data_IF_447032158997
#
_entry.id   IF_447032158997
#
_cell.length_a   1.000
_cell.length_b   1.000
_cell.length_c   1.000
_cell.angle_alpha   90.00
_cell.angle_beta   90.00
_cell.angle_gamma   90.00
#
_symmetry.space_group_name_H-M   'P 1'
#
loop_
_entity.id
_entity.type
_entity.pdbx_description
1 polymer ?
#
# COMPACT_ATOMS: atom_id res chain seq x y z
N UNK A 1 -14.76 66.52 57.95
CA UNK A 1 -16.67 67.03 57.64
C UNK A 1 -17.05 66.20 57.10
N UNK A 2 -18.09 65.82 57.29
CA UNK A 2 -19.58 66.01 57.40
C UNK A 2 -19.84 65.12 55.81
N UNK A 3 -20.69 64.22 55.71
CA UNK A 3 -22.16 64.36 55.75
C UNK A 3 -22.86 64.89 54.74
N UNK A 4 -23.87 64.04 53.89
CA UNK A 4 -24.38 62.90 53.84
C UNK A 4 -25.82 62.99 52.50
N UNK A 5 -25.99 61.86 52.68
CA UNK A 5 -26.88 61.65 51.07
C UNK A 5 -28.44 61.57 50.88
N UNK A 6 -28.93 61.38 49.88
CA UNK A 6 -30.50 61.53 49.16
C UNK A 6 -30.44 60.00 48.34
N UNK A 7 -31.34 58.72 49.21
CA UNK A 7 -32.61 58.59 48.96
C UNK A 7 -32.99 59.13 47.71
N UNK A 8 -33.86 57.80 46.71
CA UNK A 8 -34.72 56.93 47.29
C UNK A 8 -34.95 56.16 45.62
N UNK A 9 -36.06 54.86 45.32
CA UNK A 9 -36.75 54.39 45.97
C UNK A 9 -37.17 52.42 45.20
N UNK A 10 -36.95 52.20 45.81
CA UNK A 10 -37.85 50.37 45.79
C UNK A 10 -38.51 50.14 44.44
N UNK A 11 -38.24 49.11 44.17
CA UNK A 11 -39.22 47.88 43.94
C UNK A 11 -39.04 46.58 44.12
N UNK A 12 -39.67 45.88 45.08
CA UNK A 12 -39.55 44.34 45.70
C UNK A 12 -40.34 43.89 44.77
N UNK A 13 -39.80 42.86 44.49
CA UNK A 13 -40.75 41.44 44.83
C UNK A 13 -40.28 39.89 44.65
N UNK A 14 -40.99 39.46 45.54
CA UNK A 14 -40.45 37.98 46.24
C UNK A 14 -40.23 37.20 45.72
N UNK A 15 -39.71 36.09 45.89
CA UNK A 15 -39.37 34.43 45.38
C UNK A 15 -40.75 33.13 45.20
N UNK A 16 -40.52 32.30 45.37
CA UNK A 16 -39.45 31.57 45.40
C UNK A 16 -39.16 30.12 44.85
N UNK A 17 -38.00 29.27 45.37
CA UNK A 17 -38.13 28.02 44.94
C UNK A 17 -36.72 27.41 44.07
N UNK A 18 -35.81 27.37 44.17
CA UNK A 18 -34.27 26.36 44.17
C UNK A 18 -35.15 24.63 44.53
N UNK A 19 -35.09 24.35 43.09
CA UNK A 19 -35.74 22.57 42.99
C UNK A 19 -33.63 22.47 42.83
N UNK A 20 -33.72 21.70 43.85
CA UNK A 20 -32.03 20.54 43.98
C UNK A 20 -32.17 19.73 42.66
N UNK A 21 -31.11 19.65 41.76
CA UNK A 21 -30.99 18.93 40.99
C UNK A 21 -30.37 17.68 41.70
N UNK A 22 -31.52 16.14 41.36
CA UNK A 22 -30.59 15.07 41.35
C UNK A 22 -29.56 14.88 40.95
N UNK A 23 -28.42 14.89 42.17
CA UNK A 23 -27.47 14.27 41.50
C UNK A 23 -27.83 12.65 41.03
N UNK A 24 -27.62 11.92 39.80
CA UNK A 24 -27.62 10.64 39.46
C UNK A 24 -26.46 10.76 38.84
N UNK A 25 -25.58 9.42 40.04
CA UNK A 25 -24.44 8.84 39.74
C UNK A 25 -24.74 7.62 38.52
N UNK A 26 -24.85 8.49 37.75
CA UNK A 26 -24.28 7.29 36.31
C UNK A 26 -23.12 6.75 36.11
N UNK A 27 -22.29 5.64 36.83
CA UNK A 27 -21.39 5.12 36.60
C UNK A 27 -21.34 4.61 35.45
N UNK A 28 -20.45 4.66 34.71
CA UNK A 28 -19.93 4.65 33.57
C UNK A 28 -19.37 3.49 33.77
N UNK A 29 -20.17 2.09 33.39
CA UNK A 29 -19.53 0.79 33.38
C UNK A 29 -17.82 0.56 32.63
N UNK A 30 -17.23 -0.04 33.65
CA UNK A 30 -16.08 -0.31 33.53
C UNK A 30 -15.52 -1.26 32.48
N UNK A 31 -15.22 -0.59 31.18
CA UNK A 31 -14.69 -1.86 30.16
C UNK A 31 -13.26 -1.74 30.20
N UNK A 32 -12.51 -2.14 31.26
CA UNK A 32 -11.71 -2.73 31.22
C UNK A 32 -11.72 -4.14 31.74
N UNK A 33 -12.81 -4.81 32.19
CA UNK A 33 -12.75 -5.62 33.19
C UNK A 33 -13.19 -6.98 32.15
N UNK A 34 -13.90 -6.73 30.70
CA UNK A 34 -14.33 -7.16 29.55
C UNK A 34 -12.85 -7.82 28.58
N UNK A 35 -12.26 -7.43 29.20
CA UNK A 35 -10.96 -7.82 28.03
C UNK A 35 -10.21 -8.97 28.78
N UNK A 36 -10.82 -9.56 29.69
CA UNK A 36 -9.53 -11.29 30.07
C UNK A 36 -10.28 -11.79 30.45
N UNK A 37 -10.20 -13.00 29.52
CA UNK A 37 -10.67 -14.53 29.18
C UNK A 37 -11.07 -14.79 28.55
N UNK A 38 -10.01 -15.45 27.45
CA UNK A 38 -9.65 -16.86 26.86
C UNK A 38 -8.72 -16.98 25.84
N UNK A 39 -7.99 -17.81 26.70
CA UNK A 39 -7.10 -18.68 26.13
C UNK A 39 -7.99 -19.69 25.03
N UNK A 40 -7.10 -20.22 23.44
CA UNK A 40 -5.62 -19.75 23.35
C UNK A 40 -5.91 -20.91 21.94
N UNK A 41 -4.53 -21.18 21.36
CA UNK A 41 -4.14 -21.73 20.49
C UNK A 41 -4.70 -22.24 18.81
N UNK A 42 -3.98 -21.32 17.84
CA UNK A 42 -3.70 -21.62 16.08
C UNK A 42 -2.78 -20.53 16.29
N UNK A 43 -1.69 -21.31 16.09
CA UNK A 43 -0.13 -20.93 15.42
C UNK A 43 -0.13 -21.65 14.37
N UNK A 44 -0.31 -21.03 13.26
CA UNK A 44 -0.05 -21.84 11.89
C UNK A 44 1.09 -20.47 11.12
N UNK A 45 2.12 -21.25 11.68
CA UNK A 45 3.60 -21.21 10.77
C UNK A 45 2.92 -21.29 9.43
N UNK A 46 3.20 -20.51 8.49
CA UNK A 46 3.14 -20.58 6.84
C UNK A 46 4.77 -20.23 6.74
N UNK A 47 5.33 -21.14 6.02
CA UNK A 47 6.63 -20.97 5.17
C UNK A 47 6.82 -20.24 4.06
N UNK A 48 7.21 -19.02 3.78
CA UNK A 48 7.77 -18.89 2.82
C UNK A 48 9.59 -18.94 2.40
N UNK A 49 9.74 -20.20 1.78
CA UNK A 49 10.77 -21.03 1.62
C UNK A 49 12.13 -19.95 1.33
N UNK A 50 12.97 -18.93 1.32
CA UNK A 50 13.96 -18.55 0.91
C UNK A 50 14.93 -19.85 1.89
N UNK A 51 15.92 -20.72 0.85
CA UNK A 51 16.68 -21.40 1.28
C UNK A 51 17.90 -21.13 2.58
N UNK A 52 17.36 -20.98 3.96
CA UNK A 52 18.70 -21.90 4.81
C UNK A 52 18.39 -22.45 5.40
N UNK A 53 19.36 -24.00 4.70
CA UNK A 53 19.10 -25.38 5.51
C UNK A 53 19.66 -25.32 6.52
N UNK A 54 18.37 -25.86 7.48
CA UNK A 54 18.73 -26.23 8.53
C UNK A 54 17.27 -27.89 8.58
N UNK A 55 18.15 -29.03 8.77
CA UNK A 55 17.39 -30.48 9.34
C UNK A 55 17.27 -30.20 11.06
N UNK A 56 16.67 -30.76 11.17
CA UNK A 56 16.46 -30.79 13.01
C UNK A 56 16.93 -32.27 13.10
N UNK A 57 17.81 -32.73 13.12
CA UNK A 57 18.54 -33.70 13.99
C UNK A 57 19.71 -33.31 15.32
N UNK A 58 18.65 -33.70 16.55
CA UNK A 58 18.88 -34.04 17.88
C UNK A 58 20.46 -34.82 18.21
N UNK A 59 21.08 -34.84 17.26
CA UNK A 59 22.88 -34.89 17.86
C UNK A 59 23.61 -34.47 18.29
N UNK A 60 24.11 -34.25 19.34
CA UNK A 60 25.18 -33.53 20.06
C UNK A 60 26.44 -33.99 19.20
N UNK A 61 26.63 -33.04 18.10
CA UNK A 61 27.44 -33.34 17.29
C UNK A 61 29.18 -32.05 17.39
N UNK A 62 29.52 -32.44 17.85
CA UNK A 62 30.63 -31.23 18.16
C UNK A 62 30.75 -30.28 16.90
N UNK A 63 30.47 -29.15 16.85
CA UNK A 63 30.56 -27.91 16.37
C UNK A 63 32.00 -27.63 15.75
N UNK A 64 31.67 -28.80 13.98
CA UNK A 64 32.94 -28.71 13.48
C UNK A 64 32.89 -26.98 12.94
N UNK A 65 34.23 -26.30 13.63
CA UNK A 65 34.30 -24.75 13.41
C UNK A 65 34.81 -25.02 11.45
N UNK A 66 34.35 -25.09 10.47
CA UNK A 66 34.32 -25.53 9.13
C UNK A 66 34.01 -23.11 8.63
N UNK A 67 35.28 -23.00 8.69
CA UNK A 67 35.17 -21.34 8.16
C UNK A 67 34.53 -21.21 7.67
N UNK A 68 33.31 -20.17 8.10
CA UNK A 68 32.30 -19.75 7.30
C UNK A 68 32.97 -19.19 6.10
N UNK A 69 32.51 -19.74 4.71
CA UNK A 69 32.97 -19.71 3.55
C UNK A 69 32.21 -18.05 3.33
N UNK A 70 33.46 -16.99 2.63
CA UNK A 70 33.79 -16.46 2.78
C UNK A 70 32.72 -15.50 1.86
N UNK A 71 31.53 -15.28 1.74
CA UNK A 71 30.44 -14.73 1.21
C UNK A 71 30.90 -13.37 0.78
N UNK A 72 31.65 -13.29 0.05
CA UNK A 72 31.72 -11.74 -0.43
C UNK A 72 30.67 -10.61 -1.16
N UNK A 73 29.80 -9.78 -0.38
CA UNK A 73 28.92 -8.96 -0.80
C UNK A 73 29.53 -7.30 -1.20
N UNK A 74 29.11 -7.23 -2.34
CA UNK A 74 29.38 -5.95 -2.65
C UNK A 74 27.85 -5.06 -2.58
N UNK A 75 28.25 -3.43 -2.64
CA UNK A 75 27.09 -2.68 -1.85
C UNK A 75 27.80 -1.52 -2.50
N UNK A 76 27.15 -0.65 -3.45
CA UNK A 76 26.65 0.49 -4.27
C UNK A 76 26.04 1.05 -4.07
N UNK A 77 26.35 2.26 -3.11
CA UNK A 77 25.23 3.34 -2.56
C UNK A 77 25.03 4.51 -3.39
N UNK A 78 23.93 5.15 -3.81
CA UNK A 78 23.76 6.45 -4.82
C UNK A 78 22.77 6.99 -3.81
N UNK A 79 23.36 8.32 -3.82
CA UNK A 79 22.40 9.34 -2.92
C UNK A 79 21.98 10.76 -4.03
N UNK A 80 20.57 10.73 -4.04
CA UNK A 80 19.71 11.53 -4.79
C UNK A 80 18.93 12.45 -3.85
N UNK A 81 18.36 13.21 -4.87
CA UNK A 81 17.21 14.57 -3.93
C UNK A 81 16.71 14.36 -4.99
N UNK A 82 14.94 14.00 -4.20
CA UNK A 82 13.94 13.62 -5.30
C UNK A 82 12.91 14.94 -5.08
N UNK A 83 12.41 16.11 -4.84
CA UNK A 83 11.06 16.90 -4.34
C UNK A 83 11.63 17.18 -3.37
N UNK A 84 13.09 17.60 -2.71
CA UNK A 84 13.65 17.86 -1.59
C UNK A 84 13.40 17.11 -0.83
N UNK A 85 13.48 15.32 -1.27
CA UNK A 85 13.60 14.17 -0.14
C UNK A 85 14.52 13.83 -0.29
N UNK A 86 15.99 13.62 0.52
CA UNK A 86 16.59 13.08 0.49
C UNK A 86 16.60 11.00 0.37
N UNK A 87 16.91 10.75 -0.82
CA UNK A 87 16.72 8.98 -1.28
C UNK A 87 18.28 8.40 -1.20
N UNK A 88 18.68 7.59 -0.71
CA UNK A 88 19.79 6.55 -0.79
C UNK A 88 19.17 5.22 -1.51
N UNK A 89 20.00 4.97 -2.68
CA UNK A 89 19.81 3.83 -2.91
C UNK A 89 21.06 2.85 -2.35
N UNK A 90 21.10 1.51 -2.48
CA UNK A 90 21.65 0.47 -2.26
C UNK A 90 21.29 -0.79 -3.37
N UNK A 91 22.71 -0.49 -4.40
CA UNK A 91 22.27 -1.83 -5.66
C UNK A 91 23.49 -2.63 -4.41
N UNK A 92 23.22 -3.82 -4.55
CA UNK A 92 23.92 -5.12 -3.60
C UNK A 92 24.15 -6.22 -4.84
N UNK A 93 25.62 -6.60 -5.10
CA UNK A 93 25.89 -7.64 -5.76
C UNK A 93 26.52 -8.98 -5.02
N UNK A 94 25.61 -9.76 -5.13
CA UNK A 94 26.23 -10.75 -4.19
C UNK A 94 26.58 -12.00 -5.73
N UNK A 95 27.51 -12.84 -5.39
CA UNK A 95 27.64 -14.06 -6.31
C UNK A 95 26.62 -15.34 -5.70
N UNK A 96 26.61 -15.89 -6.87
CA UNK A 96 25.43 -16.99 -6.51
C UNK A 96 26.23 -18.21 -5.58
N UNK A 97 27.79 -18.69 -6.29
CA UNK A 97 29.03 -19.32 -5.62
C UNK A 97 29.21 -18.89 -4.57
N UNK A 98 29.17 -17.36 -3.84
CA UNK A 98 29.71 -16.95 -2.81
C UNK A 98 31.43 -16.56 -2.93
N UNK A 99 31.85 -16.60 -4.16
CA UNK A 99 33.23 -16.19 -4.95
C UNK A 99 33.21 -15.48 -5.82
N UNK A 100 33.93 -14.46 -5.90
CA UNK A 100 33.81 -13.15 -6.54
C UNK A 100 34.75 -13.33 -8.21
N UNK A 101 34.29 -14.56 -8.62
CA UNK A 101 34.67 -15.38 -10.03
C UNK A 101 33.71 -15.14 -11.09
N UNK A 102 34.09 -15.56 -12.29
CA UNK A 102 33.10 -15.09 -13.14
C UNK A 102 32.12 -16.00 -13.37
N UNK A 103 30.67 -15.86 -13.25
CA UNK A 103 29.73 -16.77 -13.25
C UNK A 103 28.24 -16.23 -12.66
N UNK A 104 27.76 -16.97 -11.97
CA UNK A 104 26.48 -15.84 -12.05
C UNK A 104 26.02 -14.98 -11.12
N UNK A 105 25.46 -13.86 -10.70
CA UNK A 105 25.45 -12.83 -9.60
C UNK A 105 24.03 -12.33 -9.71
N UNK A 106 23.59 -12.07 -8.18
CA UNK A 106 22.20 -11.85 -7.95
C UNK A 106 22.01 -10.41 -7.49
N UNK A 107 21.66 -9.41 -8.10
CA UNK A 107 21.61 -7.59 -8.29
C UNK A 107 19.92 -7.93 -7.20
N UNK A 108 20.02 -6.88 -5.90
CA UNK A 108 19.43 -6.49 -5.16
C UNK A 108 18.97 -4.82 -4.83
N UNK A 109 17.73 -3.90 -5.00
CA UNK A 109 17.99 -2.84 -5.46
C UNK A 109 17.49 -2.52 -3.55
N UNK A 110 18.30 -1.83 -2.62
CA UNK A 110 16.97 -1.45 -1.68
C UNK A 110 17.15 0.21 -2.11
N UNK A 111 16.41 0.61 -0.79
CA UNK A 111 16.33 2.30 -1.05
C UNK A 111 15.67 2.28 0.25
N UNK A 112 16.86 3.48 1.00
CA UNK A 112 16.88 3.90 2.46
C UNK A 112 16.40 5.69 2.39
N UNK A 113 15.29 5.78 3.06
CA UNK A 113 14.78 7.45 3.09
C UNK A 113 14.54 7.29 4.58
N UNK A 114 14.80 8.32 5.29
CA UNK A 114 14.43 9.10 6.78
C UNK A 114 15.11 7.56 7.73
N UNK A 115 16.55 7.21 7.80
CA UNK A 115 17.11 5.82 8.18
C UNK A 115 15.49 4.53 8.15
N UNK A 116 14.48 4.39 7.30
CA UNK A 116 13.79 3.12 6.59
C UNK A 116 14.58 2.83 5.32
N UNK A 117 15.28 1.65 5.68
CA UNK A 117 15.86 0.81 4.81
C UNK A 117 14.34 0.04 4.08
N UNK A 118 14.46 -0.57 2.75
CA UNK A 118 13.58 -1.19 2.00
C UNK A 118 13.56 -1.91 0.59
N UNK A 119 13.74 -3.24 0.81
CA UNK A 119 13.81 -3.84 -0.95
C UNK A 119 12.87 -2.51 -1.24
N UNK A 120 13.35 -2.75 -3.05
CA UNK A 120 12.52 -2.00 -3.96
C UNK A 120 12.43 -3.06 -5.19
N UNK A 121 11.58 -3.47 -5.66
CA UNK A 121 11.41 -4.85 -6.47
C UNK A 121 12.18 -5.95 -6.07
N UNK A 122 12.27 -7.11 -7.12
CA UNK A 122 12.64 -8.47 -7.50
C UNK A 122 13.94 -8.68 -7.28
N UNK A 123 14.90 -9.28 -6.80
CA UNK A 123 16.45 -9.42 -7.28
C UNK A 123 16.54 -10.02 -8.65
N UNK A 124 17.40 -9.64 -9.10
CA UNK A 124 17.75 -10.40 -10.54
C UNK A 124 18.99 -10.35 -10.75
N UNK A 125 19.32 -12.00 -11.18
CA UNK A 125 20.21 -12.78 -11.57
C UNK A 125 20.88 -11.99 -13.32
N UNK A 126 22.30 -12.65 -13.12
CA UNK A 126 22.64 -11.88 -14.39
C UNK A 126 24.12 -12.82 -14.62
N UNK A 127 24.82 -13.52 -15.11
CA UNK A 127 25.84 -13.91 -15.50
C UNK A 127 26.96 -12.83 -16.06
N UNK A 128 28.06 -12.86 -15.72
CA UNK A 128 28.93 -12.08 -15.55
C UNK A 128 30.51 -12.75 -15.57
N UNK A 129 31.40 -12.00 -16.53
CA UNK A 129 32.92 -12.26 -16.46
C UNK A 129 33.55 -11.08 -15.93
N UNK A 130 33.21 -9.85 -15.88
CA UNK A 130 34.00 -9.43 -14.95
C UNK A 130 33.73 -8.94 -13.26
N UNK A 131 34.94 -7.90 -12.91
CA UNK A 131 34.88 -7.95 -11.57
C UNK A 131 33.69 -7.22 -11.02
N UNK A 132 33.01 -7.64 -10.23
CA UNK A 132 32.09 -6.80 -9.56
C UNK A 132 32.74 -5.54 -8.63
N UNK A 133 33.69 -5.67 -8.60
CA UNK A 133 34.49 -4.40 -8.05
C UNK A 133 34.66 -3.06 -9.00
N UNK A 134 34.55 -3.56 -10.12
CA UNK A 134 34.63 -2.17 -11.36
C UNK A 134 33.32 -2.03 -12.04
N UNK A 135 32.29 -2.50 -11.62
CA UNK A 135 31.13 -2.11 -12.09
C UNK A 135 30.17 -0.43 -11.88
N UNK A 136 30.03 0.16 -12.86
CA UNK A 136 29.47 1.46 -12.72
C UNK A 136 27.67 1.05 -13.32
N UNK A 137 26.92 1.49 -11.77
CA UNK A 137 25.56 1.81 -12.40
C UNK A 137 24.99 3.45 -12.86
N UNK A 138 24.48 3.62 -13.59
CA UNK A 138 23.53 4.88 -13.93
C UNK A 138 22.35 4.45 -12.74
N UNK A 139 22.17 5.16 -11.70
CA UNK A 139 20.97 6.17 -11.26
C UNK A 139 20.08 6.95 -11.43
N UNK A 140 18.91 6.68 -12.12
CA UNK A 140 17.74 8.17 -12.37
C UNK A 140 16.81 7.85 -12.29
N UNK A 141 16.12 8.78 -11.36
CA UNK A 141 14.60 8.77 -11.30
C UNK A 141 13.67 10.09 -12.22
N UNK A 142 12.79 9.62 -12.38
CA UNK A 142 12.07 11.07 -13.15
C UNK A 142 10.48 10.88 -12.27
N UNK A 143 9.95 12.22 -12.67
CA UNK A 143 8.32 12.07 -11.80
C UNK A 143 7.41 11.09 -13.17
N UNK A 144 6.57 10.52 -12.30
CA UNK A 144 5.87 8.59 -12.90
C UNK A 144 5.41 9.13 -14.50
N UNK A 145 4.53 8.65 -14.59
CA UNK A 145 3.94 8.68 -16.37
C UNK A 145 2.46 9.58 -15.90
N UNK A 146 1.89 10.14 -14.59
CA UNK A 146 0.82 10.17 -14.02
C UNK A 146 1.12 10.87 -12.44
N UNK A 147 2.11 11.45 -12.46
CA UNK A 147 2.54 12.59 -11.73
C UNK A 147 1.72 13.72 -11.25
N UNK A 148 0.68 14.07 -12.07
CA UNK A 148 0.51 15.47 -11.81
C UNK A 148 -1.10 15.01 -11.44
N UNK A 149 -1.58 13.63 -11.83
CA UNK A 149 -3.21 13.48 -11.75
C UNK A 149 -2.66 12.50 -10.18
N UNK A 150 -2.17 11.95 -9.87
CA UNK A 150 -2.03 11.00 -8.83
C UNK A 150 -1.71 11.90 -7.39
N UNK A 151 -2.50 11.71 -6.63
CA UNK A 151 -2.67 12.32 -5.53
C UNK A 151 -1.59 11.59 -4.20
N UNK A 152 -1.45 12.02 -2.97
CA UNK A 152 -0.76 13.63 -2.79
C UNK A 152 0.21 13.69 -4.09
N UNK A 153 0.05 14.65 -4.48
CA UNK A 153 0.91 15.58 -5.71
C UNK A 153 2.59 15.67 -5.16
N UNK A 154 3.46 15.37 -6.22
CA UNK A 154 4.96 14.85 -6.04
C UNK A 154 5.43 14.03 -4.90
N UNK A 155 4.44 12.85 -5.40
CA UNK A 155 5.19 11.37 -4.72
C UNK A 155 5.31 10.24 -5.37
N UNK A 156 5.09 10.51 -6.93
CA UNK A 156 5.00 9.12 -7.60
C UNK A 156 6.31 9.78 -8.59
N UNK A 157 7.16 8.58 -8.30
CA UNK A 157 8.25 8.58 -9.07
C UNK A 157 8.84 7.19 -10.46
N UNK A 158 8.91 7.59 -11.29
CA UNK A 158 9.88 6.43 -11.62
C UNK A 158 11.59 6.36 -11.67
N UNK A 159 11.86 4.76 -11.41
CA UNK A 159 13.39 4.80 -10.58
C UNK A 159 14.39 4.09 -11.91
N UNK A 160 15.00 4.34 -12.31
CA UNK A 160 15.85 3.32 -13.50
C UNK A 160 16.99 2.96 -13.11
N UNK A 161 17.19 1.86 -13.17
CA UNK A 161 19.17 1.03 -13.02
C UNK A 161 19.68 0.58 -13.62
N UNK A 162 20.95 1.04 -14.55
CA UNK A 162 21.12 0.06 -15.76
C UNK A 162 23.20 0.26 -15.14
N UNK A 163 23.19 -1.42 -15.32
CA UNK A 163 24.63 -1.87 -15.19
C UNK A 163 24.90 -1.00 -16.89
N UNK A 164 26.53 -0.18 -16.34
CA UNK A 164 27.25 0.00 -17.37
C UNK A 164 28.61 -1.15 -17.78
N UNK A 165 29.31 -1.51 -18.35
CA UNK A 165 29.96 -2.16 -18.27
C UNK A 165 30.93 -2.39 -19.86
N UNK A 166 32.17 -1.78 -19.88
CA UNK A 166 32.76 -2.23 -21.54
C UNK A 166 32.15 -1.42 -22.27
N UNK A 167 31.32 0.02 -22.08
CA UNK A 167 30.57 0.55 -23.25
C UNK A 167 29.61 0.07 -23.60
N UNK A 168 28.96 -1.21 -22.74
CA UNK A 168 27.33 -1.71 -23.02
C UNK A 168 26.73 -1.28 -21.82
N UNK A 169 25.04 -1.09 -21.86
CA UNK A 169 24.68 -0.32 -20.89
C UNK A 169 23.55 -1.54 -20.48
N UNK A 170 23.31 -2.33 -19.97
CA UNK A 170 22.05 -3.28 -19.39
C UNK A 170 20.88 -3.13 -18.45
N UNK A 171 19.71 -2.69 -18.88
CA UNK A 171 18.84 -1.97 -17.47
C UNK A 171 18.62 -3.59 -17.03
N UNK A 172 18.91 -3.24 -15.53
CA UNK A 172 18.79 -4.09 -14.38
C UNK A 172 17.40 -4.16 -13.88
N UNK A 173 16.92 -2.76 -12.89
CA UNK A 173 15.64 -2.36 -12.36
C UNK A 173 14.70 -1.20 -13.05
N UNK A 174 13.94 -1.35 -13.69
CA UNK A 174 13.13 -0.52 -13.68
C UNK A 174 11.44 -0.68 -13.03
N UNK A 175 11.10 0.71 -12.23
CA UNK A 175 10.41 0.72 -11.02
C UNK A 175 9.43 2.08 -11.77
N UNK A 176 8.19 1.91 -12.12
CA UNK A 176 7.45 2.80 -12.84
C UNK A 176 6.24 3.57 -11.76
N UNK A 177 6.27 2.67 -10.51
CA UNK A 177 5.16 3.31 -9.40
C UNK A 177 6.39 3.06 -7.88
N UNK A 178 7.20 4.31 -8.26
CA UNK A 178 8.01 4.29 -6.78
C UNK A 178 7.39 5.30 -5.83
N UNK A 179 6.64 5.23 -5.06
CA UNK A 179 5.70 6.50 -3.96
C UNK A 179 6.95 7.01 -2.73
N UNK A 180 7.17 8.14 -3.01
CA UNK A 180 7.64 9.17 -2.12
C UNK A 180 8.03 10.42 -2.07
N UNK A 181 8.00 11.25 -0.73
CA UNK A 181 8.00 12.41 -1.19
C UNK A 181 7.94 13.20 0.29
N UNK A 182 8.29 13.91 0.36
CA UNK A 182 8.56 15.56 1.87
C UNK A 182 7.31 15.91 1.88
N UNK A 183 6.70 16.01 3.09
CA UNK A 183 5.49 16.97 3.67
C UNK A 183 4.39 17.10 2.71
N UNK A 184 4.14 15.76 2.12
CA UNK A 184 3.24 15.61 1.02
C UNK A 184 1.64 15.92 1.73
N UNK A 185 0.86 16.99 0.93
CA UNK A 185 -0.27 17.14 1.39
C UNK A 185 -1.55 15.92 0.98
N UNK A 186 -1.75 15.34 1.95
CA UNK A 186 -2.99 14.40 1.92
C UNK A 186 -4.21 15.19 2.33
N UNK A 187 -4.52 16.35 2.51
CA UNK A 187 -5.65 17.09 2.44
C UNK A 187 -5.94 17.16 1.08
N UNK A 188 -5.54 16.56 0.43
CA UNK A 188 -5.25 17.30 -1.74
C UNK A 188 -6.45 15.93 -1.81
N UNK A 189 -6.44 14.97 -0.92
CA UNK A 189 -7.23 13.78 -1.91
C UNK A 189 -8.79 13.63 -1.02
N UNK A 190 -9.52 14.12 -2.27
CA UNK A 190 -11.20 14.15 -1.63
C UNK A 190 -11.72 12.93 -1.35
N UNK A 191 -12.91 13.02 -0.63
CA UNK A 191 -13.42 11.90 0.18
C UNK A 191 -12.96 10.76 0.95
N UNK A 192 -11.05 10.85 1.05
CA UNK A 192 -10.33 10.35 1.88
C UNK A 192 -10.98 10.69 3.54
N UNK A 193 -10.89 8.79 3.88
CA UNK A 193 -11.54 8.68 5.15
C UNK A 193 -9.75 7.88 5.89
N UNK A 194 -9.14 8.92 7.00
CA UNK A 194 -8.26 8.56 7.38
C UNK A 194 -8.27 7.81 8.78
N UNK A 195 -7.17 6.83 9.14
CA UNK A 195 -7.83 6.20 10.08
C UNK A 195 -6.57 6.88 11.07
N UNK A 196 -7.25 7.04 12.53
CA UNK A 196 -6.42 7.82 13.95
C UNK A 196 -5.85 6.81 14.68
N UNK A 197 -4.65 6.99 14.54
CA UNK A 197 -3.79 6.13 15.78
C UNK A 197 -4.36 6.24 17.00
N UNK A 198 -4.59 5.25 17.56
CA UNK A 198 -5.22 4.65 18.59
C UNK A 198 -5.20 4.14 20.02
N UNK A 199 -3.55 3.77 19.69
CA UNK A 199 -2.67 2.47 20.73
C UNK A 199 -1.26 2.05 20.11
N UNK A 200 -0.47 2.32 21.16
CA UNK A 200 0.91 1.82 20.92
C UNK A 200 1.00 0.23 22.06
N UNK A 201 1.50 -0.41 21.68
CA UNK A 201 2.16 -1.49 21.75
C UNK A 201 3.88 -1.87 21.67
N UNK A 202 3.87 -2.99 22.63
CA UNK A 202 5.01 -3.27 22.77
C UNK A 202 6.18 -3.56 20.82
N UNK A 203 4.91 -4.31 20.14
CA UNK A 203 5.47 -5.04 19.15
C UNK A 203 4.34 -4.91 18.43
N UNK A 204 3.10 -4.13 18.22
CA UNK A 204 2.33 -3.39 17.08
C UNK A 204 1.42 -1.99 17.82
N UNK A 205 1.29 -1.41 16.68
CA UNK A 205 0.35 0.16 16.39
C UNK A 205 -0.95 -0.31 16.08
N UNK A 206 -1.97 0.43 16.42
CA UNK A 206 -3.72 0.13 16.66
C UNK A 206 -3.92 1.45 15.66
N UNK A 207 -4.65 1.74 14.46
CA UNK A 207 -5.24 2.40 14.19
C UNK A 207 -7.06 2.39 13.86
N UNK A 208 -7.24 3.01 14.01
CA UNK A 208 -9.16 3.06 13.87
C UNK A 208 -9.53 4.20 12.94
N UNK A 209 -10.74 3.73 11.90
CA UNK A 209 -11.10 4.71 10.82
C UNK A 209 -12.53 4.13 10.40
N UNK A 210 -13.04 4.83 9.78
CA UNK A 210 -14.39 4.12 8.99
C UNK A 210 -14.25 4.05 7.48
N UNK A 211 -14.61 2.62 6.81
CA UNK A 211 -14.24 2.51 5.68
C UNK A 211 -15.99 2.26 5.41
N UNK A 212 -16.29 2.70 4.28
CA UNK A 212 -18.19 2.89 4.05
C UNK A 212 -18.70 2.78 5.01
N UNK A 213 -19.16 3.70 5.98
CA UNK A 213 -19.29 3.74 7.23
C UNK A 213 -19.19 2.72 8.53
N UNK A 214 -18.43 1.82 8.13
CA UNK A 214 -17.98 0.54 9.31
C UNK A 214 -17.17 0.91 9.61
N UNK A 215 -16.82 0.47 10.92
CA UNK A 215 -15.69 0.76 12.12
C UNK A 215 -14.87 -0.32 11.71
N UNK A 216 -13.46 0.34 11.04
CA UNK A 216 -12.49 -0.94 10.80
C UNK A 216 -11.27 -0.61 11.95
N UNK A 217 -10.71 -1.35 12.89
CA UNK A 217 -9.33 -0.98 13.44
C UNK A 217 -8.18 -2.31 12.57
N UNK A 218 -7.19 -1.46 11.72
CA UNK A 218 -5.94 -1.93 11.48
C UNK A 218 -5.19 -1.96 12.23
N UNK A 219 -4.44 -3.00 12.41
CA UNK A 219 -3.09 -3.25 13.47
C UNK A 219 -1.79 -3.86 12.88
N UNK A 220 -0.78 -2.72 13.08
CA UNK A 220 0.51 -3.08 12.44
C UNK A 220 1.06 -3.57 13.04
N UNK A 221 1.93 -4.35 13.25
CA UNK A 221 2.88 -5.65 14.01
C UNK A 221 4.02 -6.06 13.29
N UNK A 222 5.25 -5.98 14.51
CA UNK A 222 6.21 -6.36 13.87
C UNK A 222 6.82 -7.42 15.14
N UNK A 223 8.01 -8.04 13.95
CA UNK A 223 8.89 -8.31 14.80
C UNK A 223 10.04 -8.72 14.57
N UNK A 224 11.47 -8.59 15.12
CA UNK A 224 12.44 -8.34 14.79
C UNK A 224 12.94 -9.08 14.34
N UNK A 225 13.97 -9.88 13.34
CA UNK A 225 14.34 -10.55 12.87
C UNK A 225 15.58 -11.17 13.01
N UNK A 226 16.84 -9.68 12.64
CA UNK A 226 18.32 -9.49 13.11
C UNK A 226 19.05 -7.95 13.05
N UNK A 227 19.28 -7.99 13.62
CA UNK A 227 20.64 -6.32 13.01
C UNK A 227 19.33 -5.16 12.50
N UNK A 228 18.77 -4.98 13.18
CA UNK A 228 17.68 -3.89 13.09
C UNK A 228 16.62 -4.03 11.73
N UNK A 229 16.48 -5.22 11.18
CA UNK A 229 15.89 -5.66 10.20
C UNK A 229 14.69 -6.31 10.68
N UNK A 230 13.09 -5.91 10.73
CA UNK A 230 11.95 -5.95 11.33
C UNK A 230 11.39 -6.67 10.06
N UNK A 231 10.40 -7.77 10.62
CA UNK A 231 8.86 -8.24 9.47
C UNK A 231 7.92 -7.53 9.83
N UNK A 232 7.05 -6.69 9.10
CA UNK A 232 6.43 -6.00 9.40
C UNK A 232 4.23 -7.03 9.12
N UNK A 233 3.60 -7.10 9.41
CA UNK A 233 2.49 -7.77 9.04
C UNK A 233 1.30 -6.35 9.01
N UNK A 234 0.40 -6.13 8.34
CA UNK A 234 -0.62 -5.43 8.55
C UNK A 234 -2.25 -5.92 8.39
N UNK A 235 -2.91 -6.43 9.68
CA UNK A 235 -4.16 -6.99 9.67
C UNK A 235 -5.12 -5.72 9.43
N UNK A 236 -6.62 -5.99 9.11
CA UNK A 236 -7.97 -5.21 9.86
C UNK A 236 -8.80 -6.03 9.99
N UNK A 237 -9.78 -5.64 11.08
CA UNK A 237 -10.73 -5.75 11.48
C UNK A 237 -11.77 -5.23 11.55
N UNK A 238 -13.06 -5.77 11.05
CA UNK A 238 -14.44 -4.72 11.33
C UNK A 238 -15.42 -5.93 12.00
N UNK A 239 -16.15 -5.42 12.98
CA UNK A 239 -17.51 -6.52 13.14
C UNK A 239 -16.74 -7.91 13.64
N UNK A 240 -15.47 -8.11 14.09
CA UNK A 240 -15.02 -9.24 14.57
C UNK A 240 -14.84 -9.96 13.28
N UNK A 241 -14.93 -9.51 12.02
CA UNK A 241 -13.83 -10.38 11.35
C UNK A 241 -12.80 -9.72 10.26
N UNK A 242 -12.01 -9.91 10.42
CA UNK A 242 -10.52 -9.98 9.80
C UNK A 242 -9.84 -10.56 8.43
N UNK A 243 -8.76 -9.78 8.38
CA UNK A 243 -7.95 -10.32 7.11
C UNK A 243 -5.99 -9.91 7.35
N UNK A 244 -5.65 -10.11 6.64
CA UNK A 244 -3.86 -9.85 6.84
C UNK A 244 -3.83 -8.98 5.00
N UNK A 245 -3.78 -7.75 5.28
CA UNK A 245 -3.61 -7.18 4.29
C UNK A 245 -2.39 -7.22 3.54
N UNK A 246 -1.15 -7.27 4.22
CA UNK A 246 0.41 -7.53 4.17
C UNK A 246 1.04 -8.08 4.83
N UNK A 247 1.70 -9.49 4.62
CA UNK A 247 2.66 -10.04 5.29
C UNK A 247 3.55 -9.64 5.33
N UNK A 248 4.81 -10.25 5.85
CA UNK A 248 6.27 -10.15 5.42
C UNK A 248 6.96 -8.99 4.66
N UNK A 249 6.19 -7.93 4.97
CA UNK A 249 6.85 -6.86 4.79
C UNK A 249 8.43 -6.50 5.83
N UNK A 250 9.35 -6.89 4.77
CA UNK A 250 11.03 -6.35 5.80
C UNK A 250 11.50 -4.87 5.17
N UNK A 251 12.05 -4.35 6.82
CA UNK A 251 12.39 -3.35 6.28
C UNK A 251 13.62 -3.38 7.21
N UNK A 252 14.47 -2.46 7.45
CA UNK A 252 16.14 -1.91 8.35
C UNK A 252 15.68 -0.55 8.90
N UNK A 253 15.54 -0.60 10.07
CA UNK A 253 15.29 0.96 10.68
C UNK A 253 16.06 1.38 11.84
N UNK A 254 16.59 2.46 11.24
CA UNK A 254 17.97 2.68 12.47
C UNK A 254 17.45 2.80 13.75
N UNK A 255 15.80 3.51 14.03
CA UNK A 255 15.56 4.02 15.54
C UNK A 255 14.98 2.75 15.73
N UNK A 256 14.36 3.23 17.04
CA UNK A 256 13.49 2.14 17.48
C UNK A 256 11.88 2.19 16.71
N UNK A 257 11.54 0.63 16.12
CA UNK A 257 10.46 0.87 15.56
C UNK A 257 8.84 1.28 15.88
N UNK A 258 8.91 1.49 17.34
CA UNK A 258 7.81 2.58 17.53
C UNK A 258 7.98 3.97 17.41
N UNK A 259 9.01 4.36 16.68
CA UNK A 259 9.02 5.52 15.88
C UNK A 259 8.39 5.94 14.72
N UNK A 260 8.01 4.53 13.81
CA UNK A 260 7.60 4.73 12.63
C UNK A 260 5.73 5.11 12.62
N UNK A 261 5.44 5.51 12.38
CA UNK A 261 4.11 6.11 12.65
C UNK A 261 3.79 5.55 10.88
N UNK A 262 2.72 5.40 10.78
CA UNK A 262 1.60 4.65 9.33
C UNK A 262 0.32 6.30 8.96
N UNK A 263 0.54 6.63 8.01
CA UNK A 263 -1.11 7.19 7.66
C UNK A 263 -1.62 6.17 6.48
N UNK A 264 -3.10 5.95 7.23
CA UNK A 264 -3.44 4.61 6.35
C UNK A 264 -4.97 5.58 6.38
N UNK A 265 -5.48 5.60 4.62
CA UNK A 265 -6.39 5.88 4.61
C UNK A 265 -7.02 5.00 3.42
N UNK A 266 -8.43 5.27 3.26
CA UNK A 266 -9.42 4.81 2.50
C UNK A 266 -10.15 5.81 1.55
N UNK A 267 -10.12 5.34 0.23
CA UNK A 267 -11.27 6.62 -0.41
C UNK A 267 -11.81 5.40 -1.36
N UNK A 268 -13.48 5.74 -0.94
CA UNK A 268 -14.85 5.43 -1.67
C UNK A 268 -14.83 4.98 -3.54
N UNK A 269 -15.00 3.95 -3.72
CA UNK A 269 -15.23 4.06 -4.98
C UNK A 269 -16.42 3.28 -5.19
N UNK A 270 -17.00 3.98 -6.78
CA UNK A 270 -18.19 3.64 -7.66
C UNK A 270 -18.08 2.42 -7.33
N UNK A 271 -19.08 1.26 -6.76
CA UNK A 271 -19.66 0.09 -6.03
C UNK A 271 -21.05 -0.07 -6.54
N UNK A 272 -21.67 -1.38 -6.50
CA UNK A 272 -22.71 -2.12 -6.00
C UNK A 272 -22.63 -3.16 -5.63
N UNK A 273 -23.08 -3.08 -4.06
CA UNK A 273 -23.82 -1.91 -3.28
C UNK A 273 -22.81 -0.71 -3.20
N UNK A 274 -23.88 0.35 -3.31
CA UNK A 274 -23.04 1.59 -2.81
C UNK A 274 -22.26 1.35 -1.29
N UNK A 275 -20.56 2.24 -1.20
CA UNK A 275 -19.98 2.55 0.07
C UNK A 275 -19.02 0.72 0.32
N UNK A 276 -19.64 -0.18 -0.78
CA UNK A 276 -18.57 -1.77 -0.70
C UNK A 276 -17.53 -1.68 -0.86
N UNK A 277 -16.56 -0.79 -1.79
CA UNK A 277 -15.87 -0.97 -2.68
C UNK A 277 -14.82 0.74 -2.21
N UNK A 278 -13.78 -0.02 -1.83
CA UNK A 278 -12.37 1.32 -1.25
C UNK A 278 -11.41 0.79 -1.95
N UNK A 279 -10.65 2.31 -2.25
CA UNK A 279 -9.43 2.00 -2.45
C UNK A 279 -8.28 2.27 -0.63
N UNK A 280 -7.68 1.23 -0.41
CA UNK A 280 -6.36 1.47 0.59
C UNK A 280 -5.44 1.63 0.45
N UNK A 281 -4.86 2.59 1.11
CA UNK A 281 -3.75 3.06 0.91
C UNK A 281 -2.61 3.28 2.18
N UNK A 282 -1.63 2.62 2.34
CA UNK A 282 -0.68 2.57 3.90
C UNK A 282 0.51 3.04 3.38
N UNK A 283 0.95 4.49 4.09
CA UNK A 283 2.13 5.16 4.06
C UNK A 283 3.00 5.10 5.63
N UNK A 284 4.21 4.86 5.11
CA UNK A 284 4.89 5.23 5.99
C UNK A 284 5.28 6.70 6.31
N UNK A 285 5.40 7.00 7.58
CA UNK A 285 5.55 8.24 7.71
C UNK A 285 6.78 8.23 8.99
N UNK A 286 7.67 9.00 8.11
CA UNK A 286 8.92 9.37 9.30
C UNK A 286 9.31 10.26 9.60
N UNK A 287 9.40 11.30 10.73
CA UNK A 287 10.13 12.26 11.23
C UNK A 287 11.44 12.79 10.27
N UNK A 288 11.14 13.78 9.57
CA UNK A 288 13.13 14.25 9.55
C UNK A 288 13.80 14.48 10.38
N UNK A 289 15.07 14.40 10.32
CA UNK A 289 15.45 14.55 11.76
C UNK A 289 16.07 16.02 11.76
N UNK A 290 15.62 16.36 12.97
CA UNK A 290 16.09 18.37 12.68
C UNK A 290 17.91 18.32 12.71
N UNK A 291 18.73 19.10 11.83
CA UNK A 291 19.76 18.46 11.94
C UNK A 291 20.46 19.25 12.72
N UNK A 292 21.07 18.97 13.81
CA UNK A 292 21.44 19.85 14.98
C UNK A 292 23.05 20.35 14.76
N UNK A 293 23.35 21.14 13.45
CA UNK A 293 23.95 21.90 13.45
C UNK A 293 23.99 22.96 13.81
N UNK A 294 24.17 23.48 15.00
CA UNK A 294 23.86 24.68 15.36
C UNK A 294 24.06 26.28 15.26
N UNK A 295 24.80 26.01 13.49
CA UNK A 295 24.83 27.30 12.86
C UNK A 295 23.86 27.43 11.92
N UNK A 296 22.78 26.38 11.70
CA UNK A 296 22.08 26.58 11.12
C UNK A 296 20.34 26.57 11.61
N UNK A 297 20.61 26.12 12.65
CA UNK A 297 19.16 26.10 13.41
C UNK A 297 18.30 27.46 13.79
N UNK A 298 17.92 28.24 12.98
CA UNK A 298 16.81 28.96 13.17
C UNK A 298 15.64 28.15 13.50
N UNK A 299 15.14 28.28 14.34
CA UNK A 299 13.47 27.31 14.81
C UNK A 299 12.81 28.13 13.70
N UNK A 300 12.48 26.85 12.86
CA UNK A 300 11.05 27.53 12.31
C UNK A 300 10.02 27.46 12.96
N UNK A 301 8.77 27.96 13.23
CA UNK A 301 7.70 27.57 14.32
C UNK A 301 6.99 26.58 13.48
N UNK A 302 7.41 26.05 12.98
CA UNK A 302 6.60 24.34 12.03
C UNK A 302 7.67 23.30 11.71
N UNK A 303 8.39 23.16 12.54
CA UNK A 303 9.72 22.20 12.36
C UNK A 303 9.36 21.03 12.40
N UNK A 304 7.86 20.27 12.18
CA UNK A 304 7.69 18.72 11.49
C UNK A 304 7.68 18.92 10.63
N UNK A 305 8.66 18.42 10.13
CA UNK A 305 8.72 17.92 8.62
C UNK A 305 8.65 16.29 8.34
N UNK A 306 7.92 15.76 7.56
CA UNK A 306 7.84 14.08 7.27
C UNK A 306 7.95 13.86 5.48
N UNK A 307 8.74 12.71 6.05
CA UNK A 307 9.18 12.12 4.76
C UNK A 307 8.42 10.57 4.81
N UNK A 308 7.29 10.62 3.85
CA UNK A 308 6.26 9.62 2.92
C UNK A 308 6.90 8.53 2.20
N UNK A 309 6.68 7.12 2.59
CA UNK A 309 6.71 6.40 1.85
C UNK A 309 5.75 5.54 1.69
N UNK A 310 4.88 5.19 0.08
CA UNK A 310 4.01 4.21 0.00
C UNK A 310 4.43 3.06 0.05
N UNK A 311 4.09 1.85 1.10
CA UNK A 311 4.10 0.64 1.48
C UNK A 311 3.34 -0.55 1.08
N UNK A 312 1.90 0.13 0.87
CA UNK A 312 0.96 -1.07 0.80
C UNK A 312 -0.31 0.17 -0.18
N UNK A 313 -0.66 -0.39 -1.16
CA UNK A 313 -2.38 0.03 -1.82
C UNK A 313 -2.98 -1.53 -1.98
N UNK A 314 -3.95 -1.44 -2.28
CA UNK A 314 -5.27 -2.24 -2.37
C UNK A 314 -6.42 -1.44 -3.02
N UNK A 315 -6.52 -1.91 -4.29
CA UNK A 315 -7.95 -1.32 -4.83
C UNK A 315 -9.11 -1.68 -5.05
N UNK A 316 -9.62 -2.50 -4.73
CA UNK A 316 -10.61 -3.39 -4.47
C UNK A 316 -10.67 -3.79 -3.20
N UNK A 317 -10.72 -3.00 -2.30
CA UNK A 317 -11.23 -3.68 -1.03
C UNK A 317 -12.49 -3.24 -0.31
N UNK A 318 -13.31 -4.77 -0.29
CA UNK A 318 -14.25 -5.03 -0.23
C UNK A 318 -15.11 -4.94 1.19
N UNK A 319 -15.36 -3.50 1.59
CA UNK A 319 -16.18 -3.55 2.98
C UNK A 319 -17.12 -2.49 3.20
N UNK A 320 -18.06 -2.71 3.92
CA UNK A 320 -18.90 -1.54 4.36
C UNK A 320 -20.01 -1.71 5.40
N UNK A 321 -20.34 -0.69 6.09
CA UNK A 321 -21.52 -1.11 7.15
C UNK A 321 -22.70 -0.92 7.03
N UNK A 322 -23.79 -1.25 7.12
CA UNK A 322 -24.87 -1.25 6.27
C UNK A 322 -25.48 -1.10 5.14
N UNK A 323 -24.69 -2.21 4.30
CA UNK A 323 -24.97 -1.46 3.03
C UNK A 323 -26.39 -2.08 2.80
N UNK A 324 -27.01 -1.18 1.79
CA UNK A 324 -28.47 -1.14 1.39
C UNK A 324 -28.49 -2.24 -0.07
N UNK A 325 -28.30 -3.71 0.29
CA UNK A 325 -28.78 -4.87 -0.80
C UNK A 325 -29.82 -4.90 -1.56
N UNK A 326 -30.50 -4.16 -0.90
CA UNK A 326 -32.37 -3.79 -1.15
C UNK A 326 -32.22 -2.70 -2.24
N UNK A 327 -31.11 -1.74 -2.45
CA UNK A 327 -31.71 -0.83 -3.76
C UNK A 327 -30.76 -1.53 -4.92
N UNK A 328 -30.27 -2.87 -4.91
CA UNK A 328 -29.85 -3.12 -6.31
C UNK A 328 -30.96 -3.81 -6.80
N UNK A 329 -32.31 -3.36 -6.75
CA UNK A 329 -33.61 -3.60 -7.73
C UNK A 329 -34.19 -5.00 -7.71
N UNK A 330 -34.93 -4.79 -8.15
CA UNK A 330 -35.68 -6.61 -8.27
C UNK A 330 -35.14 -7.22 -8.98
N UNK A 331 -34.11 -7.10 -9.63
CA UNK A 331 -33.26 -8.36 -10.99
C UNK A 331 -31.91 -8.76 -9.64
N UNK A 332 -32.08 -8.99 -8.91
CA UNK A 332 -31.17 -9.47 -7.81
C UNK A 332 -31.87 -10.64 -7.05
N UNK A 333 -31.26 -11.87 -7.20
CA UNK A 333 -31.98 -12.91 -6.45
C UNK A 333 -30.82 -13.36 -5.49
N UNK A 334 -31.58 -12.84 -4.39
CA UNK A 334 -30.77 -12.97 -3.16
C UNK A 334 -31.35 -15.05 -2.50
N UNK A 335 -30.33 -15.75 -2.25
CA UNK A 335 -30.81 -16.72 -1.12
C UNK A 335 -30.98 -16.29 -0.02
N UNK A 336 -32.06 -17.06 0.79
CA UNK A 336 -32.91 -16.98 2.20
C UNK A 336 -31.57 -17.83 2.89
N UNK A 337 -31.78 -17.70 4.13
CA UNK A 337 -30.99 -18.68 4.88
C UNK A 337 -32.02 -19.72 5.32
N UNK A 338 -30.97 -20.82 4.54
CA UNK A 338 -31.82 -22.13 5.18
C UNK A 338 -32.74 -22.10 6.78
N UNK A 339 -33.73 -22.67 6.67
CA UNK A 339 -34.66 -23.13 7.86
C UNK A 339 -34.35 -24.00 8.97
N UNK A 340 -32.91 -23.57 9.87
CA UNK A 340 -32.58 -24.14 10.62
C UNK A 340 -31.26 -23.75 11.45
N UNK A 341 -30.72 -22.55 10.87
CA UNK A 341 -29.12 -22.08 10.85
C UNK A 341 -27.99 -22.83 10.82
N UNK A 342 -27.39 -22.35 11.32
CA UNK A 342 -25.37 -23.04 10.75
C UNK A 342 -25.94 -24.71 11.41
N UNK A 343 -25.68 -25.44 10.55
CA UNK A 343 -25.48 -27.04 10.93
C UNK A 343 -24.26 -26.67 11.16
N UNK A 344 -23.49 -27.73 12.87
CA UNK A 344 -22.64 -27.93 13.17
C UNK A 344 -22.29 -29.62 12.66
N UNK A 345 -21.54 -29.59 11.26
CA UNK A 345 -21.19 -30.61 10.88
C UNK A 345 -19.41 -31.19 11.68
N UNK A 346 -19.98 -32.39 13.20
CA UNK A 346 -18.79 -32.89 13.43
C UNK A 346 -17.77 -33.94 12.52
N UNK A 347 -16.86 -33.64 11.81
CA UNK A 347 -15.72 -34.23 11.02
C UNK A 347 -15.49 -35.39 11.85
N UNK A 348 -15.79 -36.76 12.18
CA UNK A 348 -14.84 -37.97 11.88
C UNK A 348 -13.47 -37.95 11.91
N UNK A 349 -13.23 -37.67 11.38
CA UNK A 349 -11.64 -37.38 11.19
C UNK A 349 -11.02 -35.43 11.12
N UNK A 350 -10.07 -34.93 11.91
CA UNK A 350 -9.68 -33.88 11.35
C UNK A 350 -9.31 -33.77 10.15
N UNK A 351 -9.45 -32.67 9.46
CA UNK A 351 -8.94 -32.24 7.87
C UNK A 351 -7.45 -33.06 7.43
N UNK A 352 -7.75 -33.35 6.58
CA UNK A 352 -6.50 -33.88 6.22
C UNK A 352 -5.53 -32.50 5.66
N UNK A 353 -4.55 -32.35 6.41
CA UNK A 353 -3.86 -31.22 5.91
C UNK A 353 -3.00 -31.29 4.61
N UNK A 354 -3.51 -30.62 3.68
CA UNK A 354 -2.61 -30.48 2.70
C UNK A 354 -1.47 -31.41 2.49
N UNK A 355 -1.06 -32.52 2.47
CA UNK A 355 -0.08 -32.98 2.13
C UNK A 355 0.44 -32.19 1.32
N UNK A 356 1.44 -31.62 1.37
CA UNK A 356 2.19 -31.16 0.23
C UNK A 356 3.41 -31.95 -0.62
N UNK A 357 2.40 -32.54 -1.69
CA UNK A 357 2.75 -34.21 -2.21
C UNK A 357 3.69 -33.53 -3.63
N UNK A 358 4.35 -32.38 -3.79
CA UNK A 358 4.93 -32.08 -4.98
C UNK A 358 6.48 -31.69 -4.71
N UNK A 359 6.75 -32.15 -3.64
CA UNK A 359 8.18 -31.65 -3.57
C UNK A 359 9.08 -33.39 -4.31
N UNK A 360 8.90 -34.50 -3.95
CA UNK A 360 9.10 -35.80 -3.97
C UNK A 360 9.24 -36.80 -5.88
N UNK A 361 8.34 -36.04 -6.64
CA UNK A 361 7.93 -36.43 -7.68
C UNK A 361 8.91 -36.31 -8.73
N UNK A 362 10.28 -35.00 -8.23
CA UNK A 362 11.22 -34.52 -9.44
C UNK A 362 12.57 -35.49 -9.25
N UNK A 363 12.77 -35.92 -7.88
CA UNK A 363 14.15 -36.78 -8.04
C UNK A 363 14.33 -37.88 -8.70
N UNK A 364 13.35 -38.80 -9.31
CA UNK A 364 13.42 -39.98 -9.72
C UNK A 364 13.30 -40.45 -11.28
N UNK A 365 14.10 -39.84 -12.52
CA UNK A 365 13.91 -40.17 -13.60
C UNK A 365 15.49 -39.47 -14.03
N UNK A 366 16.34 -40.19 -13.28
CA UNK A 366 18.02 -40.15 -13.89
C UNK A 366 18.26 -41.44 -13.90
N UNK A 367 18.11 -42.43 -15.65
CA UNK A 367 19.07 -43.61 -15.74
C UNK A 367 20.42 -43.20 -16.19
N UNK A 368 20.97 -44.04 -15.86
CA UNK A 368 22.49 -44.07 -16.41
C UNK A 368 22.18 -44.61 -18.03
N UNK A 369 22.87 -43.81 -18.87
CA UNK A 369 23.17 -43.92 -19.94
C UNK A 369 24.86 -44.01 -20.22
N UNK A 370 25.27 -45.59 -20.19
CA UNK A 370 26.39 -45.54 -20.65
C UNK A 370 26.72 -44.82 -22.06
N UNK A 371 28.07 -44.58 -22.47
CA UNK A 371 28.71 -44.58 -23.45
C UNK A 371 28.74 -45.31 -24.70
N UNK A 372 28.53 -44.89 -26.11
CA UNK A 372 29.23 -44.99 -27.29
C UNK A 372 28.56 -44.16 -27.87
N UNK A 373 29.38 -43.34 -29.17
CA UNK A 373 30.52 -44.06 -29.94
C UNK A 373 29.36 -43.25 -31.31
N UNK A 374 30.42 -42.38 -31.96
CA UNK A 374 30.63 -42.39 -33.43
C UNK A 374 29.79 -42.25 -34.49
N UNK A 375 29.97 -41.10 -35.50
CA UNK A 375 29.69 -41.28 -36.31
C UNK A 375 27.75 -40.59 -37.31
N UNK A 376 27.06 -40.48 -37.93
CA UNK A 376 27.62 -39.83 -39.65
C UNK A 376 26.24 -39.38 -39.99
N UNK A 377 25.82 -37.68 -40.91
CA UNK A 377 25.32 -37.84 -41.72
C UNK A 377 23.60 -38.25 -42.05
N UNK A 378 23.07 -37.07 -43.10
CA UNK A 378 21.72 -37.13 -43.75
C UNK A 378 20.74 -36.50 -43.55
N UNK A 379 20.47 -35.45 -44.31
CA UNK A 379 19.40 -34.99 -44.81
C UNK A 379 17.63 -36.09 -44.98
N UNK A 380 16.89 -35.39 -44.62
CA UNK A 380 15.36 -34.95 -45.72
C UNK A 380 14.19 -34.50 -44.67
N UNK A 381 13.47 -33.37 -45.29
CA UNK A 381 12.86 -33.16 -46.10
C UNK A 381 11.15 -33.46 -45.29
N UNK A 382 10.29 -32.37 -44.59
CA UNK A 382 9.04 -32.26 -44.87
C UNK A 382 7.87 -32.39 -43.80
N UNK A 383 6.82 -31.82 -44.05
CA UNK A 383 5.49 -31.50 -42.75
C UNK A 383 4.73 -31.30 -43.53
N UNK A 384 3.68 -31.88 -42.82
CA UNK A 384 2.38 -31.49 -42.68
C UNK A 384 1.60 -31.47 -41.50
N UNK A 385 0.30 -30.33 -42.21
CA UNK A 385 -0.74 -30.04 -40.37
C UNK A 385 -1.70 -30.55 -40.71
N UNK A 386 -2.60 -31.37 -40.00
CA UNK A 386 -3.97 -31.47 -40.11
C UNK A 386 -4.77 -32.19 -39.13
N UNK A 387 -5.85 -31.94 -38.52
CA UNK A 387 -7.14 -31.29 -39.49
C UNK A 387 -8.51 -31.29 -38.58
N UNK A 388 -9.20 -30.09 -38.97
CA UNK A 388 -10.59 -29.87 -37.94
C UNK A 388 -11.50 -30.86 -38.41
N UNK A 389 -12.40 -31.30 -37.58
CA UNK A 389 -13.31 -31.20 -37.99
C UNK A 389 -14.74 -30.63 -38.35
N UNK A 390 -15.81 -30.57 -39.46
CA UNK A 390 -16.82 -29.56 -39.19
C UNK A 390 -17.73 -30.19 -38.97
N UNK A 391 -18.72 -29.50 -38.48
CA UNK A 391 -20.29 -29.30 -38.10
C UNK A 391 -21.21 -29.20 -36.76
N UNK A 392 -21.66 -28.60 -37.07
CA UNK A 392 -23.03 -27.77 -36.42
C UNK A 392 -23.73 -26.79 -36.35
N UNK A 393 -24.77 -27.75 -37.25
CA UNK A 393 -26.16 -26.56 -37.60
C UNK A 393 -26.97 -25.69 -36.94
N UNK A 394 -27.61 -24.34 -36.99
CA UNK A 394 -28.44 -23.74 -36.49
C UNK A 394 -29.84 -24.86 -36.43
N UNK A 395 -31.07 -24.18 -35.74
CA UNK A 395 -31.87 -23.86 -36.29
C UNK A 395 -32.44 -22.22 -35.51
N UNK A 396 -33.25 -21.69 -36.84
CA UNK A 396 -34.06 -20.76 -37.08
C UNK A 396 -35.14 -21.05 -36.30
N UNK A 397 -36.04 -20.76 -35.59
CA UNK A 397 -37.19 -20.02 -35.16
C UNK A 397 -37.88 -18.62 -34.90
N UNK A 398 -38.81 -18.52 -35.53
CA UNK A 398 -39.61 -16.88 -35.21
C UNK A 398 -40.79 -17.52 -34.82
N UNK A 399 -41.16 -16.18 -33.77
CA UNK A 399 -42.61 -16.11 -34.00
C UNK A 399 -42.65 -15.17 -33.31
N UNK A 400 -43.90 -13.69 -33.46
CA UNK A 400 -43.76 -13.01 -32.61
C UNK A 400 -45.05 -13.11 -32.10
N UNK A 401 -46.45 -12.44 -31.41
CA UNK A 401 -47.05 -11.98 -31.45
C UNK A 401 -47.34 -10.34 -31.01
N UNK A 402 -48.01 -9.55 -31.87
CA UNK A 402 -48.80 -8.11 -31.84
C UNK A 402 -49.53 -8.16 -30.43
N UNK A 403 -49.80 -7.14 -29.83
CA UNK A 403 -50.90 -7.21 -29.15
C UNK A 403 -51.08 -5.29 -28.44
N UNK A 404 -51.45 -5.24 -29.59
CA UNK A 404 -52.47 -3.69 -28.83
C UNK A 404 -53.44 -3.36 -28.21
N UNK A 405 -53.47 -2.30 -27.14
CA UNK A 405 -54.49 -1.42 -26.84
C UNK A 405 -54.42 -0.67 -25.31
N UNK A 406 -54.65 -0.05 -25.49
CA UNK A 406 -54.88 1.09 -24.42
C UNK A 406 -54.11 1.46 -23.47
N UNK A 407 -54.15 2.78 -22.34
CA UNK A 407 -54.74 3.93 -22.92
C UNK A 407 -55.23 4.54 -21.06
N UNK A 408 -54.10 5.21 -20.85
CA UNK A 408 -54.36 6.33 -20.18
C UNK A 408 -53.26 7.25 -19.38
N UNK A 409 -52.79 8.44 -19.89
CA UNK A 409 -53.25 9.45 -20.06
C UNK A 409 -52.74 10.05 -18.74
N UNK A 410 -52.63 11.51 -18.54
CA UNK A 410 -52.39 12.35 -16.68
C UNK A 410 -50.80 11.89 -16.16
N UNK A 411 -50.28 12.64 -15.52
CA UNK A 411 -49.83 14.15 -15.52
C UNK A 411 -48.87 14.63 -15.79
N UNK A 412 -48.32 15.57 -16.48
CA UNK A 412 -46.74 16.69 -15.99
C UNK A 412 -47.28 17.57 -15.22
N UNK A 413 -46.44 17.73 -14.48
CA UNK A 413 -46.25 18.10 -12.65
C UNK A 413 -44.75 18.89 -13.56
N UNK A 414 -44.52 20.72 -14.05
CA UNK A 414 -43.77 21.09 -14.07
C UNK A 414 -43.92 22.08 -13.08
N UNK A 415 -43.12 22.25 -12.29
CA UNK A 415 -43.07 23.06 -11.24
C UNK A 415 -42.23 24.40 -11.94
N UNK A 416 -43.10 25.70 -12.16
CA UNK A 416 -42.47 26.98 -12.14
C UNK A 416 -41.49 27.42 -10.89
N UNK A 417 -40.45 28.01 -11.37
CA UNK A 417 -39.45 28.87 -10.72
C UNK A 417 -39.94 30.17 -10.95
N UNK A 418 -39.95 30.54 -9.67
CA UNK A 418 -39.70 32.11 -9.88
C UNK A 418 -38.60 33.05 -10.32
N UNK A 419 -38.99 33.92 -11.55
CA UNK A 419 -37.85 34.51 -12.61
C UNK A 419 -37.78 35.92 -11.52
N UNK A 420 -36.87 36.57 -11.43
CA UNK A 420 -36.18 37.95 -11.27
C UNK A 420 -35.84 38.39 -9.88
N UNK A 421 -34.50 38.54 -9.70
CA UNK A 421 -33.87 39.75 -9.22
C UNK A 421 -32.35 39.65 -10.30
N UNK A 422 -32.39 41.46 -10.92
CA UNK A 422 -31.63 41.32 -11.37
C UNK A 422 -30.69 42.44 -10.92
N UNK A 423 -29.36 41.76 -10.39
CA UNK A 423 -28.44 42.78 -9.65
C UNK A 423 -27.61 43.77 -10.72
N UNK A 424 -27.13 44.93 -10.73
CA UNK A 424 -26.78 45.53 -11.53
C UNK A 424 -25.03 45.21 -11.30
N UNK A 425 -24.78 44.94 -11.89
CA UNK A 425 -23.25 45.05 -12.00
C UNK A 425 -22.35 46.54 -12.59
N UNK A 426 -22.31 47.12 -11.78
CA UNK A 426 -21.50 48.45 -12.20
C UNK A 426 -20.12 48.07 -12.51
N UNK A 427 -19.28 49.12 -13.66
CA UNK A 427 -17.95 49.01 -14.03
C UNK A 427 -17.17 49.55 -13.16
N UNK A 428 -16.20 48.90 -12.73
CA UNK A 428 -14.96 49.52 -12.26
C UNK A 428 -13.92 49.83 -12.94
N UNK A 429 -13.45 51.29 -12.97
CA UNK A 429 -12.69 52.03 -13.93
C UNK A 429 -11.19 51.29 -14.05
N UNK A 430 -10.73 51.42 -15.06
CA UNK A 430 -9.20 51.36 -15.40
C UNK A 430 -8.24 51.83 -14.27
N UNK A 431 -7.44 51.17 -14.32
CA UNK A 431 -5.53 51.42 -13.86
C UNK A 431 -5.04 50.85 -14.67
N UNK A 432 -4.10 51.38 -14.96
CA UNK A 432 -3.15 51.04 -16.53
C UNK A 432 -1.58 51.04 -15.64
N UNK A 433 -1.72 49.43 -15.42
CA UNK A 433 -0.09 49.22 -15.41
C UNK A 433 0.75 48.64 -16.69
N UNK A 434 1.84 48.92 -16.86
CA UNK A 434 2.45 48.95 -17.55
C UNK A 434 3.59 47.83 -18.08
N UNK A 435 3.25 47.48 -19.37
CA UNK A 435 3.75 45.56 -20.04
C UNK A 435 5.23 46.36 -19.56
N UNK A 436 6.04 44.69 -19.08
CA UNK A 436 7.70 44.56 -18.85
C UNK A 436 7.98 44.07 -21.25
N UNK A 437 9.42 44.96 -21.20
CA UNK A 437 9.53 45.10 -22.49
C UNK A 437 10.16 43.73 -22.70
N UNK A 438 9.83 42.88 -24.29
CA UNK A 438 10.51 41.87 -24.94
C UNK A 438 11.82 41.88 -25.25
N UNK A 439 12.24 40.91 -24.31
CA UNK A 439 13.77 40.58 -24.63
C UNK A 439 13.81 39.75 -25.60
N UNK A 440 14.64 40.06 -27.19
CA UNK A 440 14.65 39.21 -28.24
C UNK A 440 16.08 37.91 -27.79
N UNK A 441 15.80 37.04 -27.51
CA UNK A 441 16.91 36.17 -27.37
C UNK A 441 17.17 35.55 -28.86
N UNK A 442 18.45 36.35 -29.22
CA UNK A 442 19.29 36.09 -30.63
C UNK A 442 19.52 34.61 -30.56
N UNK A 443 19.52 33.69 -31.75
CA UNK A 443 20.22 32.18 -31.39
C UNK A 443 21.44 31.97 -32.23
N UNK A 444 22.11 31.67 -31.24
CA UNK A 444 23.71 31.42 -31.44
C UNK A 444 23.97 30.11 -32.23
N UNK A 445 23.96 29.68 -33.56
CA UNK A 445 24.11 28.49 -34.01
C UNK A 445 25.61 28.17 -33.45
N UNK A 446 25.97 27.25 -32.85
CA UNK A 446 27.74 26.70 -32.99
C UNK A 446 27.55 25.46 -33.59
N UNK A 447 28.48 25.09 -34.77
CA UNK A 447 28.62 24.27 -35.37
C UNK A 447 30.17 23.89 -34.87
N UNK A 448 30.39 22.40 -34.70
CA UNK A 448 31.65 21.97 -34.18
C UNK A 448 31.97 20.62 -35.28
N UNK A 449 33.70 21.43 -36.11
CA UNK A 449 34.24 20.55 -36.51
C UNK A 449 34.55 18.95 -36.42
#
# INVERSE_FOLDING_TARGET
MSRMPSRGSHGRNAGPYMQSIPNDDDACPDYEAAVSRSNSNVTSEDISNWSDVQQPLNVQGQASNKPSANFRRYVYTYNMLAAQTPIQFYITVEPHDGKPTAGQYQFRLSMRVNGVERLVGESISRIMSVDPRKLEFAVFMFPGKNAKQVLPLNSLWSLRVWLRVDGVDHQLFKVDDLFVGKDLDFNSIGDASFARHAGLGQDYQVYKGYVGKALITFTVRWHRIRDRLYKYSFEYEGGGVGDILLSDFRMRIDNDPRSITFLIYSIPVQSMPVGATHRIRIWLRGLVPLTNDPIMSQPLPFNDSYIYQRVFQLDDFKVGGRLEFHALGNKLVMAFPHCGGPETVQLSRPPVKPQDKDKDKERGKELPVTSFGSQSNHDLINPNPGVLPPGAQRPIHSLSPQGTISGSAVSHYHPQLPNHIPISLQPVRRERERAPTQVQKTRTRVDIV
#
